data_IF_593666559969
#
_entry.id   IF_593666559969
#
_cell.length_a   1.000
_cell.length_b   1.000
_cell.length_c   1.000
_cell.angle_alpha   90.00
_cell.angle_beta   90.00
_cell.angle_gamma   90.00
#
_symmetry.space_group_name_H-M   'P 1'
#
loop_
_entity.id
_entity.type
_entity.pdbx_description
1 polymer ?
#
# COMPACT_ATOMS: atom_id res chain seq x y z
N UNK A 1 -8.38 13.67 5.46
CA UNK A 1 -9.00 12.31 5.59
C UNK A 1 -10.01 11.81 6.08
N UNK A 2 -11.22 11.99 5.75
CA UNK A 2 -12.70 11.76 6.33
C UNK A 2 -13.32 11.45 5.70
N UNK A 3 -13.93 9.74 5.99
CA UNK A 3 -15.12 8.74 5.43
C UNK A 3 -16.40 9.36 6.02
N UNK A 4 -17.42 9.93 4.94
CA UNK A 4 -18.27 10.19 5.67
C UNK A 4 -19.36 8.99 5.80
N UNK A 5 -18.63 7.95 6.18
CA UNK A 5 -19.67 6.76 7.29
C UNK A 5 -19.28 6.81 8.90
N UNK A 6 -20.53 6.26 9.30
CA UNK A 6 -20.77 6.09 10.70
C UNK A 6 -19.42 5.32 10.76
N UNK A 7 -19.01 5.00 12.31
CA UNK A 7 -18.42 4.39 13.00
C UNK A 7 -18.76 2.83 13.06
N UNK A 8 -18.31 2.08 12.81
CA UNK A 8 -18.21 0.65 12.61
C UNK A 8 -19.93 -0.05 11.69
N UNK A 9 -19.40 0.27 10.38
CA UNK A 9 -20.41 1.05 9.97
C UNK A 9 -20.46 -0.70 8.98
N UNK A 10 -19.02 -1.12 8.73
CA UNK A 10 -18.86 -2.28 7.82
C UNK A 10 -18.15 -3.27 8.62
N UNK A 11 -17.97 -4.74 7.97
CA UNK A 11 -17.15 -5.64 8.47
C UNK A 11 -15.77 -5.79 7.97
N UNK A 12 -15.99 -5.14 6.68
CA UNK A 12 -14.42 -5.17 5.61
C UNK A 12 -14.79 -3.78 5.38
N UNK A 13 -13.14 -2.89 5.34
CA UNK A 13 -12.93 -1.86 4.50
C UNK A 13 -11.59 -2.51 3.74
N UNK A 14 -11.81 -2.31 2.17
CA UNK A 14 -10.55 -2.62 1.67
C UNK A 14 -9.89 -1.26 0.75
N UNK A 15 -8.57 -0.99 0.22
CA UNK A 15 -8.10 -0.36 -1.04
C UNK A 15 -6.85 -0.62 -1.36
N UNK A 16 -6.79 -0.26 -2.95
CA UNK A 16 -5.94 -1.17 -3.34
C UNK A 16 -5.13 0.34 -4.06
N UNK A 17 -3.82 0.12 -4.21
CA UNK A 17 -2.88 1.14 -4.77
C UNK A 17 -3.14 2.22 -4.66
N UNK A 18 -3.65 2.57 -3.54
CA UNK A 18 -4.48 3.89 -3.01
C UNK A 18 -3.57 5.12 -1.57
N UNK A 19 -3.40 4.02 -1.07
CA UNK A 19 -2.93 4.51 0.34
C UNK A 19 -1.94 5.47 0.61
N UNK A 20 -0.51 5.10 -0.64
CA UNK A 20 0.13 5.94 -0.54
C UNK A 20 0.19 7.62 -1.05
N UNK A 21 -0.83 7.43 -2.02
CA UNK A 21 -1.29 8.47 -2.08
C UNK A 21 -2.05 9.95 -1.38
N UNK A 22 -2.75 9.21 -0.06
CA UNK A 22 -3.15 9.39 1.15
C UNK A 22 -1.73 10.62 1.84
N UNK A 23 -2.15 12.27 2.04
CA UNK A 23 -1.52 12.80 2.15
C UNK A 23 -1.32 12.41 3.41
N UNK A 24 -1.68 12.00 4.67
CA UNK A 24 -1.46 11.84 5.99
C UNK A 24 -1.56 9.72 6.13
N UNK A 25 -0.98 8.87 5.65
CA UNK A 25 -1.48 7.57 5.87
C UNK A 25 -2.15 6.61 7.05
N UNK A 26 -1.29 7.74 8.27
CA UNK A 26 -1.61 7.11 9.51
C UNK A 26 -3.30 7.35 9.80
N UNK A 27 -3.61 8.42 9.17
CA UNK A 27 -5.20 9.23 9.38
C UNK A 27 -6.17 8.58 8.42
N UNK A 28 -5.46 7.98 7.05
CA UNK A 28 -6.21 7.23 6.34
C UNK A 28 -6.91 5.98 6.89
N UNK A 29 -5.39 5.22 7.21
CA UNK A 29 -5.81 4.05 7.98
C UNK A 29 -6.42 3.75 9.21
N UNK A 30 -6.65 4.97 9.90
CA UNK A 30 -7.09 5.45 11.31
C UNK A 30 -8.49 5.39 10.86
N UNK A 31 -9.21 5.93 9.86
CA UNK A 31 -10.18 6.30 9.30
C UNK A 31 -10.75 4.93 8.73
N UNK A 32 -10.19 3.81 7.85
CA UNK A 32 -10.40 2.81 7.85
C UNK A 32 -11.03 2.29 9.11
N UNK A 33 -9.84 1.97 9.66
CA UNK A 33 -10.49 0.91 11.16
C UNK A 33 -11.53 1.93 11.63
N UNK A 34 -11.61 2.99 11.64
CA UNK A 34 -12.98 3.95 12.53
C UNK A 34 -14.24 3.16 11.87
N UNK A 35 -14.71 2.86 10.19
CA UNK A 35 -15.27 2.67 10.29
C UNK A 35 -15.59 0.69 9.81
N UNK A 36 -14.97 0.47 10.57
CA UNK A 36 -15.09 -1.32 10.78
C UNK A 36 -15.60 -1.93 11.76
N UNK A 37 -16.67 -2.21 12.14
CA UNK A 37 -16.61 -2.64 13.07
C UNK A 37 -15.50 -3.40 13.89
N UNK A 38 -15.31 -3.73 15.20
CA UNK A 38 -14.58 -4.29 16.55
C UNK A 38 -14.61 -5.73 16.08
N UNK A 39 -13.40 -6.50 15.27
CA UNK A 39 -13.52 -7.62 15.08
C UNK A 39 -13.14 -7.65 13.39
N UNK A 40 -13.44 -6.81 12.86
CA UNK A 40 -13.80 -7.09 11.31
C UNK A 40 -12.41 -6.06 10.82
N UNK A 41 -12.07 -6.79 9.77
CA UNK A 41 -10.93 -6.81 8.70
C UNK A 41 -10.60 -5.27 8.07
N UNK A 42 -9.68 -4.61 8.02
CA UNK A 42 -9.27 -3.98 6.96
C UNK A 42 -7.59 -4.43 6.05
N UNK A 43 -8.09 -4.25 4.87
CA UNK A 43 -7.14 -4.87 3.72
C UNK A 43 -7.00 -3.67 2.87
N UNK A 44 -4.99 -3.96 2.89
CA UNK A 44 -4.71 -3.07 1.57
C UNK A 44 -3.75 -3.75 1.04
N UNK A 45 -3.98 -3.61 -0.24
CA UNK A 45 -3.09 -3.84 -1.59
C UNK A 45 -2.44 -2.41 -1.79
N UNK A 46 -1.03 -2.76 -1.81
CA UNK A 46 0.02 -1.58 -2.53
C UNK A 46 1.13 -2.53 -3.27
N UNK A 47 2.12 -1.52 -3.57
CA UNK A 47 2.76 -1.73 -4.52
C UNK A 47 4.05 -1.69 -3.66
N UNK A 48 5.28 -2.35 -3.55
CA UNK A 48 6.16 -2.73 -2.65
C UNK A 48 7.79 -2.29 -3.02
N UNK A 49 8.86 -3.25 -2.50
CA UNK A 49 9.91 -3.15 -3.33
C UNK A 49 10.27 -4.62 -2.90
N UNK A 50 10.79 -5.71 -3.84
CA UNK A 50 10.80 -6.85 -3.92
C UNK A 50 12.38 -7.11 -2.87
N UNK A 51 12.27 -8.19 -1.90
CA UNK A 51 13.38 -8.75 -1.36
C UNK A 51 14.04 -9.60 -1.83
N UNK A 52 13.44 -10.65 -2.88
CA UNK A 52 14.25 -11.88 -3.14
C UNK A 52 15.89 -11.35 -3.79
N UNK A 53 16.69 -12.00 -3.48
CA UNK A 53 17.95 -11.52 -3.90
C UNK A 53 17.84 -11.55 -5.21
N UNK A 54 18.80 -10.79 -6.39
CA UNK A 54 18.86 -10.65 -7.99
C UNK A 54 17.37 -10.55 -8.65
N UNK A 55 16.40 -10.79 -7.79
CA UNK A 55 15.06 -10.54 -8.66
C UNK A 55 14.85 -8.93 -8.51
N UNK A 56 15.13 -8.68 -7.10
CA UNK A 56 15.19 -7.14 -6.42
C UNK A 56 15.65 -6.42 -7.01
N UNK A 57 17.06 -6.71 -7.66
CA UNK A 57 18.00 -5.72 -9.06
C UNK A 57 17.36 -5.85 -10.50
N UNK A 58 17.11 -6.74 -10.56
CA UNK A 58 16.40 -7.01 -11.81
C UNK A 58 15.09 -6.18 -12.25
N UNK A 59 14.17 -6.00 -11.18
CA UNK A 59 13.10 -5.56 -10.97
C UNK A 59 13.51 -3.66 -10.70
N UNK A 60 14.23 -3.45 -10.01
CA UNK A 60 14.99 -2.53 -9.89
C UNK A 60 15.32 -1.74 -10.97
N UNK A 61 16.28 -2.16 -11.85
CA UNK A 61 16.66 -1.69 -13.25
C UNK A 61 15.50 -1.84 -13.52
N UNK A 62 14.54 -2.84 -14.01
CA UNK A 62 13.53 -2.30 -15.06
C UNK A 62 12.95 -1.08 -14.51
N UNK A 63 12.12 -0.82 -13.40
CA UNK A 63 11.56 -0.14 -13.10
C UNK A 63 11.72 1.50 -13.63
N UNK A 64 13.31 1.29 -13.01
CA UNK A 64 13.72 2.88 -13.27
C UNK A 64 14.07 3.12 -14.60
N UNK A 65 14.65 2.35 -15.28
CA UNK A 65 15.57 2.47 -16.67
C UNK A 65 14.14 1.74 -18.36
N UNK A 66 13.55 0.77 -18.01
CA UNK A 66 13.37 0.34 -18.41
C UNK A 66 11.57 0.75 -18.97
N UNK A 67 10.64 0.33 -17.93
CA UNK A 67 9.30 0.69 -17.65
C UNK A 67 8.86 2.35 -18.19
N UNK A 68 9.57 3.36 -17.49
CA UNK A 68 9.08 4.92 -18.06
C UNK A 68 9.68 4.75 -19.46
N UNK A 69 10.60 4.37 -20.23
CA UNK A 69 10.63 4.45 -21.95
C UNK A 69 9.80 3.49 -22.33
N UNK A 70 9.16 2.47 -22.12
CA UNK A 70 8.53 1.92 -22.72
C UNK A 70 7.24 2.67 -22.86
N UNK A 71 6.49 2.49 -21.13
CA UNK A 71 5.12 3.32 -21.02
C UNK A 71 4.90 4.74 -21.93
N UNK A 72 6.12 5.50 -21.81
CA UNK A 72 6.34 6.84 -22.70
C UNK A 72 6.24 6.68 -24.04
N UNK A 73 7.03 5.55 -24.86
CA UNK A 73 6.30 4.99 -26.32
C UNK A 73 5.21 4.86 -26.74
N UNK A 74 4.12 4.05 -25.42
CA UNK A 74 3.01 3.59 -25.99
C UNK A 74 2.32 4.42 -25.45
N UNK A 75 2.52 5.29 -24.68
CA UNK A 75 1.34 6.22 -23.83
C UNK A 75 1.48 7.11 -24.16
N UNK A 76 2.69 7.67 -24.58
CA UNK A 76 3.57 9.00 -24.40
C UNK A 76 3.19 9.81 -22.74
N UNK A 77 3.53 9.05 -21.34
CA UNK A 77 3.04 9.45 -20.46
C UNK A 77 4.37 9.07 -19.27
N UNK A 78 5.97 8.71 -20.09
CA UNK A 78 6.65 8.74 -18.98
C UNK A 78 6.95 9.70 -17.81
N UNK A 79 6.37 10.59 -17.75
CA UNK A 79 6.44 11.34 -16.27
C UNK A 79 5.55 10.35 -15.56
N UNK A 80 4.44 9.96 -15.52
CA UNK A 80 3.46 8.74 -14.91
C UNK A 80 4.11 8.12 -14.14
N UNK A 81 4.20 7.10 -15.24
CA UNK A 81 5.49 5.86 -14.93
C UNK A 81 6.73 6.19 -13.64
N UNK A 82 7.19 7.73 -14.55
CA UNK A 82 8.26 7.52 -13.31
C UNK A 82 7.71 8.08 -11.84
N UNK A 83 6.41 8.56 -11.86
CA UNK A 83 5.79 9.21 -10.26
C UNK A 83 5.52 7.81 -10.10
N UNK A 84 5.02 6.88 -10.95
CA UNK A 84 4.44 5.58 -10.08
C UNK A 84 5.50 4.85 -9.47
N UNK A 85 6.62 4.62 -10.20
CA UNK A 85 7.88 3.91 -9.63
C UNK A 85 8.36 5.04 -8.46
N UNK A 86 8.70 5.66 -8.38
CA UNK A 86 9.54 7.04 -7.19
C UNK A 86 8.01 7.12 -6.03
N UNK A 87 7.20 7.11 -6.31
CA UNK A 87 6.39 7.16 -5.14
C UNK A 87 6.38 5.50 -4.42
N UNK A 88 6.17 4.92 -5.13
CA UNK A 88 6.30 3.16 -4.53
C UNK A 88 7.51 2.98 -3.88
N UNK A 89 9.07 3.55 -4.40
CA UNK A 89 10.21 3.00 -4.11
C UNK A 89 10.24 3.84 -2.27
N UNK A 90 9.30 5.11 -2.43
CA UNK A 90 9.86 5.48 -1.30
C UNK A 90 8.48 5.47 -0.29
N UNK A 91 7.71 4.80 -0.30
CA UNK A 91 6.32 4.29 0.61
C UNK A 91 6.76 3.22 1.15
N UNK A 92 6.69 2.93 2.68
CA UNK A 92 6.98 2.13 3.29
C UNK A 92 6.12 0.84 3.12
N UNK A 93 7.18 -0.38 3.34
CA UNK A 93 6.45 -1.44 2.64
C UNK A 93 6.69 -2.81 3.71
N UNK A 94 6.65 -3.51 4.07
CA UNK A 94 6.45 -4.81 4.84
C UNK A 94 6.36 -4.50 6.33
N UNK A 95 7.33 -4.45 7.01
CA UNK A 95 7.33 -4.09 8.56
C UNK A 95 7.08 -2.76 8.66
N UNK A 96 8.00 -1.77 7.75
CA UNK A 96 7.74 -0.81 7.93
C UNK A 96 6.14 0.09 7.59
N UNK A 97 5.16 -0.44 6.96
CA UNK A 97 3.95 -0.42 6.36
C UNK A 97 3.19 -0.90 8.16
N UNK A 98 3.38 -2.38 8.18
CA UNK A 98 2.92 -2.50 9.77
C UNK A 98 3.06 -1.66 10.38
N UNK A 99 4.46 -1.20 11.01
CA UNK A 99 4.54 0.13 11.65
C UNK A 99 3.46 1.51 11.99
N UNK A 100 2.82 1.47 10.17
CA UNK A 100 2.46 2.72 10.10
C UNK A 100 0.55 2.41 10.83
N UNK A 101 0.47 1.03 10.33
CA UNK A 101 -1.14 0.45 11.10
C UNK A 101 -1.06 0.54 12.54
N UNK A 102 0.33 -0.30 13.00
CA UNK A 102 0.31 0.02 14.56
C UNK A 102 0.52 1.44 15.26
N UNK A 103 0.44 2.41 14.24
CA UNK A 103 0.84 3.75 14.74
C UNK A 103 -1.06 4.62 15.56
N UNK A 104 -1.64 3.75 14.79
CA UNK A 104 -3.03 4.15 14.69
C UNK A 104 -3.81 3.46 16.09
N UNK A 105 -3.30 2.66 16.58
CA UNK A 105 -3.54 1.99 17.50
C UNK A 105 -4.92 1.36 17.45
N UNK A 106 -5.57 1.24 16.68
CA UNK A 106 -7.04 0.63 16.25
C UNK A 106 -7.37 -0.31 15.71
N UNK A 107 -5.61 -1.58 15.71
CA UNK A 107 -5.69 -2.91 15.43
C UNK A 107 -5.28 -3.49 16.33
N UNK A 108 -5.92 -4.86 16.48
CA UNK A 108 -5.80 -5.98 17.18
C UNK A 108 -4.13 -6.59 16.93
N UNK A 109 -4.36 -6.79 15.56
CA UNK A 109 -3.43 -7.89 15.10
C UNK A 109 -2.90 -7.09 13.45
N UNK A 110 -1.67 -6.66 13.04
CA UNK A 110 -1.81 -6.51 11.76
C UNK A 110 -0.39 -7.65 10.96
N UNK A 111 -0.61 -8.72 9.65
CA UNK A 111 0.15 -9.01 9.51
C UNK A 111 0.21 -8.85 7.32
N UNK A 112 1.77 -8.92 7.43
CA UNK A 112 1.16 -8.79 5.37
C UNK A 112 1.88 -10.07 4.70
N UNK A 113 1.41 -10.15 3.65
CA UNK A 113 2.17 -11.51 2.73
C UNK A 113 2.13 -11.07 1.34
N UNK A 114 3.67 -11.16 0.79
CA UNK A 114 4.13 -10.97 -0.74
C UNK A 114 2.74 -11.35 -1.83
N UNK A 115 3.05 -10.51 -2.89
CA UNK A 115 2.44 -10.97 -3.62
C UNK A 115 3.43 -10.54 -4.87
N UNK A 116 3.33 -11.32 -5.84
CA UNK A 116 4.44 -10.97 -7.48
C UNK A 116 5.78 -11.14 -6.85
N UNK A 117 6.06 -11.70 -6.13
CA UNK A 117 7.56 -11.81 -5.49
C UNK A 117 7.88 -10.72 -4.63
N UNK A 118 6.65 -9.99 -4.33
CA UNK A 118 7.22 -8.68 -3.59
C UNK A 118 7.21 -7.39 -4.37
N UNK A 119 6.76 -7.51 -5.34
CA UNK A 119 6.08 -6.40 -6.36
C UNK A 119 5.21 -5.28 -5.35
N UNK A 120 4.18 -6.08 -5.23
CA UNK A 120 3.22 -5.86 -4.14
C UNK A 120 2.97 -6.36 -2.94
N UNK A 121 2.28 -6.09 -1.59
CA UNK A 121 2.22 -6.68 -0.69
C UNK A 121 0.72 -6.89 -0.32
N UNK A 122 0.24 -7.57 0.66
CA UNK A 122 -1.17 -7.46 1.15
C UNK A 122 -1.24 -7.07 2.40
N UNK A 123 -1.96 -6.47 3.28
CA UNK A 123 -1.69 -5.99 4.30
C UNK A 123 -3.09 -6.42 5.17
N UNK A 124 -3.09 -6.84 6.19
CA UNK A 124 -4.51 -7.43 6.76
C UNK A 124 -4.23 -6.86 8.22
N UNK A 125 -5.07 -5.84 8.97
CA UNK A 125 -5.55 -5.55 10.19
C UNK A 125 -6.90 -6.06 10.34
N UNK A 126 -6.95 -6.68 11.58
CA UNK A 126 -7.87 -7.01 12.75
C UNK A 126 -8.38 -5.55 13.52
N UNK A 127 -9.36 -5.04 13.16
CA UNK A 127 -10.10 -3.90 13.93
C UNK A 127 -9.98 -4.07 15.78
N UNK A 128 -9.82 -3.57 16.39
CA UNK A 128 -9.51 -3.88 18.06
C UNK A 128 -11.28 -3.41 18.43
#
# INVERSE_FOLDING_TARGET
THLSYSNASFDIASISFGIRNVENPVLGLSELARVVRPGGVVMILEFGQPSVPGFAQAYDFYSKHVLPKLGGLVTGRAQAYEYLQNSSAQFPCREGFVELMNKTGQFASCEYKPVSLGIAYMYKGIVR
#
